data_IF_506647122939
#
_entry.id   IF_506647122939
#
_cell.length_a   1.000
_cell.length_b   1.000
_cell.length_c   1.000
_cell.angle_alpha   90.00
_cell.angle_beta   90.00
_cell.angle_gamma   90.00
#
_symmetry.space_group_name_H-M   'P 1'
#
loop_
_entity.id
_entity.type
_entity.pdbx_description
1 polymer ?
#
# COMPACT_ATOMS: atom_id res chain seq x y z
N UNK A 1 8.52 -12.63 -14.77
CA UNK A 1 8.25 -11.41 -13.81
C UNK A 1 7.22 -11.66 -13.13
N UNK A 2 7.48 -11.70 -11.96
CA UNK A 2 6.01 -11.85 -10.80
C UNK A 2 4.79 -10.80 -10.60
N UNK A 3 3.69 -10.94 -10.99
CA UNK A 3 2.49 -9.86 -10.91
C UNK A 3 2.05 -10.07 -9.35
N UNK A 4 2.28 -9.32 -8.41
CA UNK A 4 2.05 -9.30 -7.45
C UNK A 4 0.92 -8.88 -7.14
N UNK A 5 -0.53 -9.77 -6.78
CA UNK A 5 -1.83 -8.66 -6.42
C UNK A 5 -2.10 -8.42 -5.06
N UNK A 6 -1.13 -8.64 -4.27
CA UNK A 6 -1.70 -8.56 -2.39
C UNK A 6 -0.27 -8.24 -1.98
N UNK A 7 0.12 -7.00 -1.17
CA UNK A 7 1.00 -6.54 -0.05
C UNK A 7 0.78 -6.24 0.91
N UNK A 8 1.63 -7.03 2.00
CA UNK A 8 1.29 -6.74 3.44
C UNK A 8 2.68 -6.18 3.81
N UNK A 9 2.39 -5.12 4.66
CA UNK A 9 3.14 -4.30 5.29
C UNK A 9 2.76 -3.47 6.00
N UNK A 10 4.12 -2.41 7.24
CA UNK A 10 3.46 -1.64 8.14
C UNK A 10 3.70 -0.34 7.43
N UNK A 11 2.62 1.07 8.17
CA UNK A 11 2.37 2.16 7.34
C UNK A 11 3.93 2.78 7.44
N UNK A 12 5.18 2.44 8.12
CA UNK A 12 6.53 3.43 8.10
C UNK A 12 7.23 2.88 7.20
N UNK A 13 7.20 1.57 6.46
CA UNK A 13 7.48 0.99 5.37
C UNK A 13 7.05 1.44 4.18
N UNK A 14 5.78 1.61 3.51
CA UNK A 14 5.45 2.58 2.98
C UNK A 14 5.79 4.13 2.73
N UNK A 15 5.71 4.13 3.97
CA UNK A 15 6.02 5.87 3.81
C UNK A 15 7.36 6.15 2.84
N UNK A 16 8.51 5.44 3.85
CA UNK A 16 10.18 5.10 2.98
C UNK A 16 9.94 4.47 1.63
N UNK A 17 8.98 4.38 0.97
CA UNK A 17 9.31 3.52 -0.37
C UNK A 17 8.39 4.42 -1.07
N UNK A 18 6.99 5.39 -0.84
CA UNK A 18 6.05 6.24 -1.47
C UNK A 18 7.02 6.75 -2.58
N UNK A 19 8.26 7.63 -2.73
CA UNK A 19 8.77 8.08 -3.56
C UNK A 19 9.18 7.24 -5.09
N UNK A 20 9.78 5.73 -4.40
CA UNK A 20 9.58 4.95 -5.38
C UNK A 20 8.15 4.12 -5.87
N UNK A 21 7.48 4.60 -5.25
CA UNK A 21 5.87 3.79 -5.52
C UNK A 21 5.35 5.09 -6.67
N UNK A 22 5.77 5.87 -6.28
CA UNK A 22 5.09 7.43 -7.06
C UNK A 22 5.95 7.33 -8.73
N UNK A 23 7.35 6.80 -9.00
CA UNK A 23 7.88 6.40 -9.70
C UNK A 23 6.96 5.70 -10.93
N UNK A 24 6.64 4.41 -9.94
CA UNK A 24 6.05 3.64 -10.89
C UNK A 24 4.29 3.24 -11.04
N UNK A 25 4.61 4.40 -10.77
CA UNK A 25 2.41 4.29 -10.18
C UNK A 25 2.09 4.10 -12.05
N UNK A 26 2.42 4.27 -13.11
CA UNK A 26 1.63 3.78 -14.12
C UNK A 26 2.32 2.36 -14.60
N UNK A 27 3.12 1.81 -14.14
CA UNK A 27 3.62 0.31 -14.26
C UNK A 27 2.58 -0.72 -12.64
N UNK A 28 2.56 0.01 -11.79
CA UNK A 28 1.68 -0.48 -10.95
C UNK A 28 0.29 -0.79 -11.26
N UNK A 29 -0.29 0.19 -11.73
CA UNK A 29 -1.25 0.16 -12.26
C UNK A 29 -2.08 -0.90 -13.22
N UNK A 30 -0.83 -1.15 -14.21
CA UNK A 30 -0.55 -2.34 -15.53
C UNK A 30 -0.36 -3.43 -14.29
N UNK A 31 0.65 -3.99 -13.29
CA UNK A 31 0.79 -5.06 -13.11
C UNK A 31 -0.04 -5.78 -11.74
N UNK A 32 -1.37 -4.76 -11.73
CA UNK A 32 -2.24 -5.66 -11.03
C UNK A 32 -2.22 -6.05 -9.50
N UNK A 33 -2.06 -4.88 -8.22
CA UNK A 33 -1.84 -4.60 -7.07
C UNK A 33 -2.89 -4.95 -6.97
N UNK A 34 -3.47 -5.80 -6.49
CA UNK A 34 -5.36 -5.66 -5.95
C UNK A 34 -5.68 -5.35 -4.71
N UNK A 35 -4.91 -5.36 -3.59
CA UNK A 35 -4.72 -5.21 -1.98
C UNK A 35 -3.72 -4.82 -1.59
N UNK A 36 -3.94 -4.05 -0.61
CA UNK A 36 -2.48 -3.70 0.19
C UNK A 36 -2.94 -3.48 1.52
N UNK A 37 -2.79 -4.56 2.50
CA UNK A 37 -2.50 -4.51 4.34
C UNK A 37 -1.85 -3.79 4.71
N UNK A 38 -2.30 -2.62 5.33
CA UNK A 38 -1.21 -2.17 6.71
C UNK A 38 -1.72 -2.62 7.41
N UNK A 39 -0.81 -3.06 8.99
CA UNK A 39 -0.48 -3.73 9.97
C UNK A 39 0.28 -3.11 10.79
N UNK A 40 -0.06 -3.30 12.26
CA UNK A 40 1.06 -3.05 12.78
C UNK A 40 1.42 -1.59 13.72
N UNK A 41 1.08 -0.91 12.79
CA UNK A 41 1.29 0.59 13.19
C UNK A 41 -0.40 1.48 13.02
N UNK A 42 -0.14 2.48 13.86
CA UNK A 42 -1.31 4.01 13.45
C UNK A 42 -1.22 3.73 11.77
N UNK A 43 -2.39 4.06 10.97
CA UNK A 43 -2.24 4.28 9.81
C UNK A 43 -2.74 5.92 9.46
N UNK A 44 -2.09 6.84 9.07
CA UNK A 44 -2.76 7.98 9.59
C UNK A 44 -3.41 8.44 8.24
N UNK A 45 -4.68 9.16 8.29
CA UNK A 45 -5.18 9.73 6.97
C UNK A 45 -4.24 10.36 6.00
N UNK A 46 -3.72 10.93 6.00
CA UNK A 46 -2.86 11.51 5.30
C UNK A 46 -2.10 10.55 4.04
N UNK A 47 -1.46 9.63 5.07
CA UNK A 47 -1.16 8.66 3.93
C UNK A 47 -2.01 7.30 3.50
N UNK A 48 -3.30 7.51 3.60
CA UNK A 48 -4.39 7.30 3.10
C UNK A 48 -4.57 7.78 1.83
N UNK A 49 -5.08 9.47 1.80
CA UNK A 49 -5.20 9.90 0.63
C UNK A 49 -4.32 9.61 -0.44
N UNK A 50 -2.69 9.87 -0.02
CA UNK A 50 -1.79 9.57 -0.94
C UNK A 50 -1.71 8.77 -1.82
N UNK A 51 -2.11 6.99 -0.92
CA UNK A 51 -1.98 5.97 -1.63
C UNK A 51 -3.25 6.02 -2.54
N UNK A 52 -4.93 6.15 -2.11
CA UNK A 52 -5.92 6.27 -2.78
C UNK A 52 -5.51 6.99 -3.81
N UNK A 53 -4.74 8.19 -4.24
CA UNK A 53 -4.22 8.96 -5.38
C UNK A 53 -3.45 7.94 -6.10
N UNK A 54 -2.39 7.52 -5.46
CA UNK A 54 -1.37 6.64 -6.45
C UNK A 54 -1.85 5.11 -6.72
N UNK A 55 -2.91 4.57 -5.97
CA UNK A 55 -3.30 3.43 -6.21
C UNK A 55 -5.00 3.41 -6.11
N UNK A 56 -5.82 3.98 -6.92
CA UNK A 56 -7.31 4.39 -6.82
C UNK A 56 -7.74 3.04 -7.24
N UNK A 57 -7.19 2.04 -7.85
CA UNK A 57 -8.03 0.70 -7.94
C UNK A 57 -7.92 -0.57 -7.43
N UNK A 58 -6.79 -0.02 -6.11
CA UNK A 58 -6.45 -1.32 -4.97
C UNK A 58 -7.16 -1.17 -4.05
N UNK A 59 -7.82 -1.98 -3.67
CA UNK A 59 -8.10 -1.82 -1.82
C UNK A 59 -6.94 -2.22 -0.91
N UNK A 60 -8.08 -1.05 0.03
CA UNK A 60 -6.47 -0.99 1.01
C UNK A 60 -7.20 -1.23 2.78
N UNK A 61 -6.52 -2.14 2.93
CA UNK A 61 -6.86 -2.62 4.63
C UNK A 61 -6.15 -2.74 5.34
N UNK A 62 -6.79 -1.63 6.39
CA UNK A 62 -5.85 -1.12 7.81
C UNK A 62 -6.76 -2.52 8.89
N UNK A 63 -5.60 -3.42 9.39
CA UNK A 63 -5.55 -4.18 10.14
C UNK A 63 -5.22 -3.73 11.50
N UNK A 64 -5.63 -4.35 12.85
CA UNK A 64 -4.78 -4.29 13.62
C UNK A 64 -5.35 -5.55 14.36
N UNK A 65 -4.12 -6.45 15.35
CA UNK A 65 -4.04 -7.84 15.82
C UNK A 65 -3.14 -7.35 16.84
N UNK A 66 -3.14 -7.94 17.79
CA UNK A 66 -1.97 -8.51 18.39
C UNK A 66 -0.87 -9.27 18.14
N UNK A 67 0.31 -9.77 18.63
CA UNK A 67 0.50 -11.02 18.49
C UNK A 67 -0.10 -12.49 19.20
N UNK A 68 -0.90 -12.00 20.70
CA UNK A 68 -1.70 -12.87 21.32
C UNK A 68 -3.44 -12.59 20.31
#
# INVERSE_FOLDING_TARGET
AYSVTRLIAVPSLIRIILPALNSLHGKLMQEGLKVLVLSGEVFPLSLWYTLQSLLPTTTILNLYGSTE
#
